data_IF_014290196513
#
_entry.id   IF_014290196513
#
_cell.length_a   1.000
_cell.length_b   1.000
_cell.length_c   1.000
_cell.angle_alpha   90.00
_cell.angle_beta   90.00
_cell.angle_gamma   90.00
#
_symmetry.space_group_name_H-M   'P 1'
#
loop_
_entity.id
_entity.type
_entity.pdbx_description
1 polymer ?
#
# COMPACT_ATOMS: atom_id res chain seq x y z
N UNK A 1 0.44 18.85 8.21
CA UNK A 1 1.47 17.89 7.90
C UNK A 1 1.00 16.28 7.35
N UNK A 2 1.18 16.01 6.74
CA UNK A 2 0.36 14.27 6.66
C UNK A 2 -0.29 13.43 7.36
N UNK A 3 -1.46 13.17 7.03
CA UNK A 3 -1.99 12.24 8.19
C UNK A 3 -0.99 11.14 8.84
N UNK A 4 -0.64 10.71 9.61
CA UNK A 4 0.24 9.50 10.26
C UNK A 4 0.18 8.13 9.80
N UNK A 5 -1.00 7.99 9.08
CA UNK A 5 -1.38 6.98 8.23
C UNK A 5 -0.81 6.68 6.76
N UNK A 6 -0.41 7.83 6.42
CA UNK A 6 0.77 7.81 5.52
C UNK A 6 2.14 6.71 5.38
N UNK A 7 2.75 7.23 6.71
CA UNK A 7 3.48 6.67 7.53
C UNK A 7 3.36 4.98 7.58
N UNK A 8 2.79 4.31 7.98
CA UNK A 8 2.43 2.84 7.51
C UNK A 8 2.99 1.95 6.68
N UNK A 9 3.70 0.97 7.18
CA UNK A 9 4.51 0.67 5.90
C UNK A 9 3.58 -0.11 5.62
N UNK A 10 3.37 -0.43 4.09
CA UNK A 10 2.62 -1.16 3.02
C UNK A 10 2.99 -2.90 2.98
N UNK A 11 1.65 -2.94 3.40
CA UNK A 11 1.35 -4.07 4.10
C UNK A 11 1.52 -5.36 2.64
N UNK A 12 2.44 -6.18 3.06
CA UNK A 12 2.34 -7.51 2.00
C UNK A 12 1.87 -8.92 2.42
N UNK A 13 0.55 -9.40 2.31
CA UNK A 13 0.07 -10.27 1.90
C UNK A 13 0.90 -11.67 2.03
N UNK A 14 0.66 -12.89 2.22
CA UNK A 14 1.66 -13.93 2.45
C UNK A 14 0.59 -15.00 1.07
N UNK A 15 1.29 -15.53 0.58
CA UNK A 15 0.65 -16.52 0.23
C UNK A 15 0.46 -18.20 0.69
N UNK A 16 -1.02 -18.63 1.24
CA UNK A 16 -1.05 -19.56 2.32
C UNK A 16 -1.23 -20.47 1.83
N UNK A 17 -0.60 -21.97 1.59
CA UNK A 17 -0.70 -23.02 0.84
C UNK A 17 -0.08 -22.72 -0.79
N UNK A 18 -0.70 -23.55 -1.23
CA UNK A 18 -0.18 -24.23 -2.94
C UNK A 18 -1.39 -25.09 -3.91
N UNK A 19 -2.75 -24.05 -3.70
CA UNK A 19 -3.87 -24.67 -4.52
C UNK A 19 -4.04 -23.55 -5.30
N UNK A 20 -4.66 -23.21 -6.49
CA UNK A 20 -4.87 -22.21 -7.12
C UNK A 20 -5.98 -21.52 -6.64
N UNK A 21 -7.12 -22.15 -5.77
CA UNK A 21 -7.66 -21.21 -4.70
C UNK A 21 -6.94 -20.14 -3.74
N UNK A 22 -5.84 -21.00 -3.33
CA UNK A 22 -5.10 -19.77 -2.31
C UNK A 22 -4.03 -18.71 -3.17
N UNK A 23 -3.88 -19.12 -4.57
CA UNK A 23 -3.22 -18.13 -5.69
C UNK A 23 -4.64 -16.74 -5.73
N UNK A 24 -5.41 -17.11 -5.88
CA UNK A 24 -6.65 -16.40 -6.37
C UNK A 24 -6.80 -15.27 -5.28
N UNK A 25 -7.01 -15.98 -4.04
CA UNK A 25 -7.27 -15.51 -2.28
C UNK A 25 -5.94 -14.65 -2.08
N UNK A 26 -4.87 -14.78 -2.42
CA UNK A 26 -3.41 -14.01 -1.82
C UNK A 26 -3.47 -12.78 -3.40
N UNK A 27 -3.86 -13.15 -4.60
CA UNK A 27 -3.80 -12.06 -5.69
C UNK A 27 -5.10 -10.83 -4.97
N UNK A 28 -6.04 -11.20 -4.51
CA UNK A 28 -6.99 -10.17 -3.98
C UNK A 28 -6.67 -9.44 -3.12
N UNK A 29 -6.06 -10.57 -2.16
CA UNK A 29 -5.50 -9.76 -0.90
C UNK A 29 -4.06 -8.65 -1.33
N UNK A 30 -3.67 -9.07 -2.02
CA UNK A 30 -2.49 -8.17 -2.59
C UNK A 30 -3.01 -7.02 -3.27
N UNK A 31 -3.83 -7.07 -3.93
CA UNK A 31 -4.68 -6.38 -4.75
C UNK A 31 -5.40 -5.27 -4.16
N UNK A 32 -6.10 -5.45 -3.00
CA UNK A 32 -6.24 -4.99 -1.82
C UNK A 32 -4.94 -3.76 -0.76
N UNK A 33 -4.20 -4.24 -0.87
CA UNK A 33 -3.21 -3.81 -0.02
C UNK A 33 -1.89 -2.93 -1.01
N UNK A 34 -1.65 -2.77 -2.05
CA UNK A 34 -1.55 -2.22 -3.31
C UNK A 34 -2.31 -1.31 -3.47
N UNK A 35 -3.37 -1.21 -3.73
CA UNK A 35 -4.63 -0.08 -3.70
C UNK A 35 -4.33 1.03 -2.75
N UNK A 36 -4.37 0.30 -1.13
CA UNK A 36 -3.94 1.10 0.22
C UNK A 36 -3.11 1.80 0.00
N UNK A 37 -1.28 1.09 -0.24
CA UNK A 37 -0.35 1.49 -0.31
C UNK A 37 -0.07 2.51 -1.85
N UNK A 38 -1.07 2.66 -3.04
CA UNK A 38 -0.84 3.16 -3.55
C UNK A 38 -1.57 4.50 -3.05
N UNK A 39 -2.58 4.55 -2.46
CA UNK A 39 -3.12 5.62 -1.90
C UNK A 39 -2.71 6.55 -0.66
N UNK A 40 -1.59 6.00 -0.07
CA UNK A 40 -0.90 6.33 1.06
C UNK A 40 0.20 6.72 0.57
N UNK A 41 0.75 6.56 -0.66
CA UNK A 41 2.12 7.29 -1.05
C UNK A 41 2.06 8.52 -2.35
N UNK A 42 0.73 8.33 -2.81
CA UNK A 42 -0.09 9.40 -3.43
C UNK A 42 -0.20 10.79 -2.60
N UNK A 43 -0.61 10.54 -1.15
CA UNK A 43 -0.92 11.39 -0.35
C UNK A 43 0.54 12.22 0.20
N UNK A 44 1.26 10.91 0.18
CA UNK A 44 2.59 11.16 0.57
C UNK A 44 3.65 12.74 0.12
N UNK A 45 3.57 12.01 -1.30
CA UNK A 45 3.89 12.66 -2.49
C UNK A 45 3.50 14.24 -3.08
N UNK A 46 2.13 14.09 -2.56
CA UNK A 46 1.38 15.32 -3.01
C UNK A 46 1.43 16.36 -1.29
N UNK A 47 1.58 16.02 -0.55
CA UNK A 47 2.34 16.75 0.78
C UNK A 47 4.09 17.03 0.72
N UNK A 48 5.16 16.09 0.10
CA UNK A 48 6.32 16.67 -0.28
C UNK A 48 6.11 17.70 -1.49
N UNK A 49 5.71 17.67 -2.66
CA UNK A 49 5.32 18.93 -3.42
C UNK A 49 5.16 20.45 -2.54
N UNK A 50 4.51 20.11 -1.64
CA UNK A 50 3.92 21.36 -0.97
C UNK A 50 5.19 22.17 -0.07
N UNK A 51 6.28 21.42 0.33
CA UNK A 51 7.31 21.80 0.89
C UNK A 51 8.66 22.20 0.60
N UNK A 52 8.84 23.82 0.99
CA UNK A 52 9.34 24.67 0.03
C UNK A 52 11.07 23.51 -0.36
N UNK A 53 11.53 24.11 -1.78
CA UNK A 53 12.81 23.85 -2.12
C UNK A 53 13.91 24.24 -1.19
N UNK A 54 14.56 23.18 -0.55
CA UNK A 54 15.63 24.12 0.05
C UNK A 54 16.90 23.98 -0.59
#
# INVERSE_FOLDING_TARGET
MPPESVFTPCQQPQLLGSTWGDALSYTLALQTSLQICAGRVATLNAWRAQLPSH
#
